data_IF_031428061433
#
_entry.id   IF_031428061433
#
_cell.length_a   1.000
_cell.length_b   1.000
_cell.length_c   1.000
_cell.angle_alpha   90.00
_cell.angle_beta   90.00
_cell.angle_gamma   90.00
#
_symmetry.space_group_name_H-M   'P 1'
#
loop_
_entity.id
_entity.type
_entity.pdbx_description
1 polymer ?
#
# COMPACT_ATOMS: atom_id res chain seq x y z
N UNK A 1 -47.51 43.08 57.18
CA UNK A 1 -46.04 42.71 57.75
C UNK A 1 -45.17 42.02 57.06
N UNK A 2 -44.12 41.67 56.54
CA UNK A 2 -42.50 41.64 56.46
C UNK A 2 -42.82 40.28 56.04
N UNK A 3 -42.17 39.27 54.96
CA UNK A 3 -41.56 39.02 54.84
C UNK A 3 -40.61 38.63 53.40
N UNK A 4 -39.52 38.64 53.95
CA UNK A 4 -38.95 38.70 52.63
C UNK A 4 -38.20 37.78 51.70
N UNK A 5 -38.47 37.15 50.65
CA UNK A 5 -37.89 35.52 50.36
C UNK A 5 -36.79 36.39 49.56
N UNK A 6 -35.47 35.28 49.56
CA UNK A 6 -34.15 35.33 49.16
C UNK A 6 -33.95 34.93 47.81
N UNK A 7 -33.61 35.64 46.83
CA UNK A 7 -33.68 34.72 45.46
C UNK A 7 -32.42 34.08 45.47
N UNK A 8 -32.27 32.83 45.47
CA UNK A 8 -30.84 32.18 45.45
C UNK A 8 -30.67 32.09 43.84
N UNK A 9 -29.75 32.52 43.23
CA UNK A 9 -29.43 32.47 41.93
C UNK A 9 -28.43 31.21 42.16
N UNK A 10 -28.41 30.24 41.35
CA UNK A 10 -27.73 28.63 40.83
C UNK A 10 -27.32 29.16 39.82
N UNK A 11 -25.75 29.57 39.89
CA UNK A 11 -25.08 29.23 38.58
C UNK A 11 -24.81 28.10 38.42
N UNK A 12 -25.18 27.54 36.86
CA UNK A 12 -24.85 26.23 36.81
C UNK A 12 -23.35 26.71 35.58
N UNK A 13 -22.61 26.23 35.94
CA UNK A 13 -21.19 26.09 35.24
C UNK A 13 -21.39 25.14 34.86
N UNK A 14 -21.86 25.09 33.56
CA UNK A 14 -21.74 24.23 32.28
C UNK A 14 -20.01 23.88 32.04
N UNK A 15 -19.23 23.29 32.66
CA UNK A 15 -18.48 23.19 32.01
C UNK A 15 -18.19 22.01 31.03
N UNK A 16 -18.11 22.46 29.86
CA UNK A 16 -17.75 22.24 28.16
C UNK A 16 -16.56 21.34 28.33
N UNK A 17 -16.56 20.17 28.73
CA UNK A 17 -15.40 18.94 28.79
C UNK A 17 -14.98 19.01 26.87
N UNK A 18 -14.14 19.68 26.22
CA UNK A 18 -14.04 19.82 24.67
C UNK A 18 -12.46 17.60 24.81
N UNK A 19 -14.12 16.86 23.73
CA UNK A 19 -13.48 15.94 23.32
C UNK A 19 -12.10 16.65 22.35
N UNK A 20 -11.22 16.58 22.48
CA UNK A 20 -9.92 16.66 21.69
C UNK A 20 -9.84 15.04 21.46
N UNK A 21 -10.88 14.98 20.46
CA UNK A 21 -10.40 13.24 19.71
C UNK A 21 -9.45 13.57 18.62
N UNK A 22 -8.29 13.06 19.56
CA UNK A 22 -7.29 12.30 18.33
C UNK A 22 -7.70 11.77 17.31
N UNK A 23 -8.61 11.98 16.37
CA UNK A 23 -8.49 11.42 15.11
C UNK A 23 -7.46 10.83 13.87
N UNK A 24 -6.95 10.06 13.93
CA UNK A 24 -5.96 8.94 13.51
C UNK A 24 -6.80 9.49 12.05
N UNK A 25 -6.18 10.39 11.03
CA UNK A 25 -6.58 10.34 9.74
C UNK A 25 -6.02 8.78 9.24
N UNK A 26 -7.35 7.99 8.68
CA UNK A 26 -7.35 7.29 7.75
C UNK A 26 -5.62 7.88 6.34
N UNK A 27 -4.65 6.42 6.22
CA UNK A 27 -3.75 6.70 5.08
C UNK A 27 -4.75 7.06 3.61
N UNK A 28 -4.30 7.87 3.27
CA UNK A 28 -4.53 8.21 1.82
C UNK A 28 -4.35 6.69 0.79
N UNK A 29 -5.00 6.89 -0.31
CA UNK A 29 -4.45 5.40 -0.94
C UNK A 29 -3.33 6.10 -1.69
N UNK A 30 -2.68 6.79 -2.11
CA UNK A 30 -1.31 6.99 -2.25
C UNK A 30 -0.18 6.03 -1.01
N UNK A 31 -0.43 6.74 -0.05
CA UNK A 31 -0.03 6.07 1.45
C UNK A 31 0.25 4.64 1.47
N UNK A 32 -1.52 4.06 1.17
CA UNK A 32 -1.62 2.35 1.28
C UNK A 32 -0.93 1.90 -0.14
N UNK A 33 -0.92 2.41 -1.10
CA UNK A 33 0.10 1.92 -2.52
C UNK A 33 1.12 1.81 -2.01
N UNK A 34 1.90 3.07 -1.59
CA UNK A 34 3.38 3.12 -1.15
C UNK A 34 3.61 2.41 0.07
N UNK A 35 2.86 1.95 0.75
CA UNK A 35 2.73 0.44 1.91
C UNK A 35 3.04 -0.65 0.86
N UNK A 36 2.10 -0.93 0.66
CA UNK A 36 1.95 -2.04 -0.20
C UNK A 36 3.50 -2.53 -1.02
N UNK A 37 3.59 -1.55 -1.88
CA UNK A 37 5.03 -1.94 -2.44
C UNK A 37 6.42 -1.74 -1.32
N UNK A 38 6.46 -1.30 -0.38
CA UNK A 38 7.21 -1.56 0.52
C UNK A 38 7.12 -2.80 1.36
N UNK A 39 6.11 -3.12 1.93
CA UNK A 39 6.01 -4.65 1.95
C UNK A 39 6.40 -5.24 0.66
N UNK A 40 5.91 -4.98 -0.35
CA UNK A 40 6.30 -5.98 -1.65
C UNK A 40 7.68 -6.14 -1.42
N UNK A 41 8.70 -4.87 -1.43
CA UNK A 41 10.19 -5.17 -1.26
C UNK A 41 10.58 -6.04 -0.54
N UNK A 42 10.00 -5.74 0.89
CA UNK A 42 10.56 -6.54 2.03
C UNK A 42 10.27 -8.00 2.18
N UNK A 43 8.83 -8.14 1.73
CA UNK A 43 9.10 -9.88 1.57
C UNK A 43 9.75 -10.28 0.28
N UNK A 44 9.92 -9.76 -0.45
CA UNK A 44 10.98 -10.11 -1.73
C UNK A 44 12.13 -10.27 -1.29
N UNK A 45 12.78 -9.37 -0.68
CA UNK A 45 14.11 -9.56 -0.05
C UNK A 45 13.99 -10.61 0.91
N UNK A 46 13.17 -11.07 1.41
CA UNK A 46 13.44 -11.99 2.62
C UNK A 46 12.69 -13.53 1.97
N UNK A 47 12.29 -13.49 0.41
CA UNK A 47 11.91 -14.50 0.49
C UNK A 47 10.76 -14.96 0.24
N UNK A 48 10.11 -14.25 1.17
CA UNK A 48 8.62 -14.49 1.65
C UNK A 48 7.88 -15.04 0.60
N UNK A 49 7.65 -15.88 -0.46
CA UNK A 49 6.20 -16.13 -0.97
C UNK A 49 5.50 -16.33 -0.98
N UNK A 50 5.33 -17.13 0.58
CA UNK A 50 3.98 -17.00 0.75
C UNK A 50 3.05 -15.61 1.60
N UNK A 51 4.01 -14.93 1.64
CA UNK A 51 3.52 -13.60 1.55
C UNK A 51 3.12 -12.39 0.76
N UNK A 52 3.62 -12.75 -0.59
CA UNK A 52 3.81 -12.31 -1.74
C UNK A 52 2.08 -13.10 -2.14
N UNK A 53 2.16 -13.99 -2.35
CA UNK A 53 1.19 -14.95 -2.90
C UNK A 53 -0.34 -14.56 -2.44
N UNK A 54 -0.25 -14.47 -0.76
CA UNK A 54 -1.26 -14.62 -0.25
C UNK A 54 -1.96 -12.90 0.04
N UNK A 55 -0.95 -12.19 0.04
CA UNK A 55 -1.28 -10.67 0.58
C UNK A 55 -0.99 -9.68 -0.19
N UNK A 56 -0.02 -9.31 -1.11
CA UNK A 56 0.38 -9.01 -1.81
C UNK A 56 0.18 -8.49 -3.35
N UNK A 57 -0.01 -9.75 -3.85
CA UNK A 57 -0.42 -9.92 -5.14
C UNK A 57 -1.89 -10.33 -5.47
N UNK A 58 -2.43 -9.34 -6.77
CA UNK A 58 -4.20 -9.26 -6.92
C UNK A 58 -4.38 -10.66 -7.35
N UNK A 59 -5.60 -11.22 -6.44
CA UNK A 59 -6.14 -12.70 -7.04
C UNK A 59 -6.28 -13.24 -8.40
N UNK A 60 -6.38 -12.35 -9.29
CA UNK A 60 -6.51 -12.16 -10.96
C UNK A 60 -5.17 -12.77 -11.89
N UNK A 61 -4.10 -12.21 -10.96
CA UNK A 61 -2.97 -12.34 -11.58
C UNK A 61 -2.57 -13.77 -10.64
N UNK A 62 -2.63 -13.92 -9.51
CA UNK A 62 -2.32 -15.52 -9.15
C UNK A 62 -3.75 -16.49 -9.91
N UNK A 63 -4.49 -16.30 -10.66
CA UNK A 63 -5.27 -17.03 -11.31
C UNK A 63 -4.77 -17.31 -12.63
N UNK A 64 -4.34 -16.38 -13.17
CA UNK A 64 -3.85 -16.13 -14.41
C UNK A 64 -2.20 -17.29 -14.22
N UNK A 65 -1.58 -17.03 -13.52
CA UNK A 65 -0.35 -18.32 -12.86
C UNK A 65 -1.28 -19.64 -13.16
N UNK A 66 -2.22 -19.55 -12.37
CA UNK A 66 -2.72 -21.14 -12.11
C UNK A 66 -3.32 -21.72 -13.43
N UNK A 67 -3.83 -21.12 -13.96
CA UNK A 67 -4.36 -21.29 -15.83
C UNK A 67 -2.96 -21.85 -16.56
N UNK A 68 -1.93 -21.81 -16.44
CA UNK A 68 -0.62 -21.55 -16.89
C UNK A 68 -0.21 -22.85 -15.74
N UNK A 69 -0.76 -23.35 -14.89
CA UNK A 69 -0.04 -24.87 -13.83
C UNK A 69 0.86 -24.54 -12.97
N UNK A 70 0.93 -23.42 -13.05
CA UNK A 70 2.19 -22.22 -12.65
C UNK A 70 1.66 -21.92 -10.57
N UNK A 71 1.92 -22.84 -9.87
CA UNK A 71 1.59 -22.41 -8.65
C UNK A 71 2.71 -21.20 -8.40
N UNK A 72 1.78 -19.81 -7.62
CA UNK A 72 2.45 -18.47 -7.66
C UNK A 72 3.74 -18.73 -6.18
N UNK A 73 3.42 -19.23 -5.78
CA UNK A 73 5.06 -19.59 -4.87
C UNK A 73 6.63 -20.34 -5.28
N UNK A 74 5.83 -21.09 -6.68
CA UNK A 74 6.87 -21.45 -7.23
C UNK A 74 7.10 -20.86 -8.49
N UNK A 75 5.68 -19.85 -9.14
CA UNK A 75 6.38 -18.82 -10.25
C UNK A 75 7.44 -17.65 -9.63
N UNK A 76 7.37 -17.37 -8.33
CA UNK A 76 7.92 -16.62 -7.74
C UNK A 76 9.28 -16.86 -7.24
N UNK A 77 9.56 -18.04 -6.54
CA UNK A 77 10.51 -18.54 -6.70
C UNK A 77 11.41 -19.34 -7.60
N UNK A 78 11.01 -19.11 -9.25
CA UNK A 78 11.69 -19.48 -10.44
C UNK A 78 12.62 -17.98 -11.09
N UNK A 79 11.22 -17.24 -10.38
CA UNK A 79 11.85 -15.36 -11.35
C UNK A 79 12.79 -14.61 -10.26
N UNK A 80 12.29 -15.09 -9.05
CA UNK A 80 13.55 -14.56 -8.09
C UNK A 80 13.94 -15.31 -6.90
N UNK A 81 14.18 -16.10 -7.14
CA UNK A 81 15.32 -16.96 -6.50
C UNK A 81 16.71 -16.68 -6.09
N UNK A 82 16.73 -16.68 -7.43
CA UNK A 82 18.73 -16.06 -7.67
C UNK A 82 18.69 -14.43 -7.41
N UNK A 83 17.66 -13.56 -7.02
CA UNK A 83 17.53 -12.44 -6.98
C UNK A 83 18.36 -11.95 -5.82
N UNK A 84 19.26 -11.25 -5.59
CA UNK A 84 20.15 -10.88 -4.18
C UNK A 84 20.19 -9.49 -3.86
N UNK A 85 19.67 -9.45 -2.37
CA UNK A 85 19.95 -7.93 -2.04
C UNK A 85 18.52 -6.68 -2.82
N UNK A 86 17.52 -7.58 -3.44
CA UNK A 86 17.03 -6.81 -3.91
C UNK A 86 16.12 -5.55 -3.16
N UNK A 87 15.97 -3.99 -3.67
CA UNK A 87 15.68 -2.97 -3.51
C UNK A 87 15.16 -2.55 -4.35
N UNK A 88 13.81 -1.96 -4.20
CA UNK A 88 12.42 -0.94 -4.57
C UNK A 88 12.66 0.48 -3.77
N UNK A 89 12.59 1.22 -4.87
CA UNK A 89 12.57 2.50 -4.31
C UNK A 89 10.83 3.19 -5.55
N UNK A 90 10.17 3.15 -4.40
CA UNK A 90 8.98 4.28 -5.17
C UNK A 90 9.06 5.41 -5.43
N UNK A 91 8.76 5.44 -6.82
CA UNK A 91 8.32 7.25 -7.15
C UNK A 91 7.24 7.75 -7.33
N UNK A 92 6.61 8.36 -8.16
CA UNK A 92 5.73 8.66 -8.47
C UNK A 92 4.42 7.61 -8.42
N UNK A 93 3.38 8.34 -7.82
CA UNK A 93 2.18 7.32 -7.52
C UNK A 93 1.06 7.89 -8.11
N UNK A 94 0.27 7.41 -8.94
CA UNK A 94 -1.15 7.93 -9.67
C UNK A 94 -1.98 7.02 -9.26
N UNK A 95 -3.20 7.48 -8.48
CA UNK A 95 -4.34 6.76 -8.28
C UNK A 95 -5.92 7.19 -8.91
N UNK A 96 -6.02 6.29 -10.15
CA UNK A 96 -7.53 6.17 -10.53
C UNK A 96 -8.25 5.47 -10.13
N UNK A 97 -9.57 6.02 -9.05
CA UNK A 97 -10.76 4.88 -8.47
C UNK A 97 -9.95 3.71 -8.44
N UNK A 98 -10.52 2.94 -8.41
CA UNK A 98 -9.78 1.31 -8.11
C UNK A 98 -8.80 0.86 -8.25
N UNK A 99 -7.54 1.55 -8.87
CA UNK A 99 -6.92 1.10 -9.77
C UNK A 99 -5.70 2.71 -9.26
N UNK A 100 -4.23 1.71 -9.40
CA UNK A 100 -3.20 2.56 -9.14
C UNK A 100 -1.59 2.61 -10.06
N UNK A 101 -1.31 3.49 -10.74
CA UNK A 101 -0.15 2.94 -11.36
C UNK A 101 1.21 3.34 -10.49
N UNK A 102 2.05 2.76 -10.38
CA UNK A 102 3.70 3.75 -9.39
C UNK A 102 4.92 3.08 -10.23
N UNK A 103 5.81 4.46 -10.61
CA UNK A 103 6.36 4.46 -10.96
C UNK A 103 8.24 4.02 -9.86
N UNK A 104 8.85 2.70 -10.35
CA UNK A 104 9.55 2.01 -8.99
C UNK A 104 10.74 2.17 -10.13
N UNK A 105 11.57 2.18 -9.05
CA UNK A 105 13.14 1.97 -9.52
C UNK A 105 13.77 0.74 -8.64
N UNK A 106 14.05 -0.41 -9.13
CA UNK A 106 14.65 -1.57 -8.47
C UNK A 106 16.49 -1.53 -8.88
N UNK A 107 17.01 -2.19 -7.52
CA UNK A 107 18.11 -2.65 -7.74
C UNK A 107 18.36 -4.15 -7.47
N UNK A 108 19.27 -4.95 -8.04
CA UNK A 108 19.91 -6.07 -6.95
C UNK A 108 20.98 -6.17 -7.41
N UNK A 109 22.21 -7.03 -6.59
CA UNK A 109 23.60 -7.08 -6.55
C UNK A 109 23.61 -8.08 -7.74
N UNK A 110 24.87 -7.62 -8.35
CA UNK A 110 25.12 -8.02 -9.86
C UNK A 110 24.17 -7.53 -11.03
N UNK A 111 22.62 -6.63 -10.85
CA UNK A 111 22.48 -6.72 -11.90
C UNK A 111 22.29 -4.90 -12.21
N UNK A 112 21.96 -4.60 -13.32
CA UNK A 112 21.63 -3.12 -13.47
C UNK A 112 20.36 -2.59 -13.10
N UNK A 113 20.30 -1.71 -12.37
CA UNK A 113 19.31 -1.02 -12.46
C UNK A 113 18.04 -0.75 -13.20
N UNK A 114 16.78 -1.26 -12.60
CA UNK A 114 15.66 -0.40 -13.47
C UNK A 114 14.83 0.07 -13.71
N UNK A 115 13.89 0.79 -14.26
CA UNK A 115 13.03 1.60 -14.24
C UNK A 115 11.67 0.90 -14.74
N UNK A 116 11.08 0.82 -13.53
CA UNK A 116 9.28 0.03 -14.02
C UNK A 116 8.36 0.61 -13.53
N UNK A 117 7.53 0.02 -14.17
CA UNK A 117 5.93 0.73 -13.26
C UNK A 117 5.28 -0.62 -13.27
N UNK A 118 4.52 -0.43 -12.02
CA UNK A 118 3.89 -1.31 -11.63
C UNK A 118 2.40 -0.99 -11.43
N UNK A 119 1.69 -2.12 -11.76
CA UNK A 119 0.22 -1.64 -11.66
C UNK A 119 -0.67 -2.38 -10.51
N UNK A 120 -1.64 -1.51 -9.93
CA UNK A 120 -1.91 -1.80 -8.40
C UNK A 120 -3.45 -1.87 -8.69
N UNK A 121 -4.42 -2.86 -7.57
CA UNK A 121 -5.66 -2.82 -8.10
C UNK A 121 -6.28 -2.55 -6.23
N UNK A 122 -7.52 -2.34 -5.77
CA UNK A 122 -8.20 -2.08 -5.13
C UNK A 122 -8.85 -3.41 -4.65
N UNK A 123 -8.77 -4.05 -3.92
CA UNK A 123 -9.33 -5.10 -3.40
C UNK A 123 -10.28 -4.73 -1.93
N UNK A 124 -10.89 -5.89 -1.45
CA UNK A 124 -11.49 -5.78 -0.08
C UNK A 124 -10.73 -5.39 0.66
N UNK A 125 -9.45 -6.61 0.76
CA UNK A 125 -8.56 -6.63 1.48
C UNK A 125 -7.44 -5.41 1.62
N UNK A 126 -7.48 -4.62 0.40
CA UNK A 126 -6.39 -3.06 0.22
C UNK A 126 -5.63 -3.42 -0.97
N UNK A 127 -4.98 -2.61 -1.19
CA UNK A 127 -3.98 -2.63 -2.60
C UNK A 127 -3.49 -3.77 -2.66
N UNK A 128 -3.03 -4.33 -4.47
CA UNK A 128 -2.76 -5.49 -4.48
C UNK A 128 -2.25 -5.38 -5.87
N UNK A 129 -1.27 -5.76 -6.10
CA UNK A 129 -0.18 -5.82 -7.39
C UNK A 129 -0.89 -6.68 -8.14
N UNK A 130 -0.90 -5.69 -8.83
CA UNK A 130 -1.90 -6.94 -10.31
C UNK A 130 -1.20 -6.79 -12.04
N UNK A 131 -0.01 -6.33 -11.46
CA UNK A 131 0.44 -6.52 -12.23
C UNK A 131 2.48 -6.41 -12.38
N UNK A 132 3.13 -7.13 -12.42
CA UNK A 132 4.10 -6.80 -12.01
C UNK A 132 5.06 -6.58 -13.42
N UNK A 133 5.65 -4.95 -13.34
CA UNK A 133 6.49 -4.28 -14.33
C UNK A 133 6.45 -4.69 -15.94
N UNK A 134 5.73 -4.16 -16.54
CA UNK A 134 6.63 -3.65 -18.14
C UNK A 134 7.70 -2.77 -18.06
N UNK A 135 8.46 -3.17 -18.54
CA UNK A 135 9.73 -2.02 -18.85
C UNK A 135 8.90 -0.95 -19.36
N UNK A 136 9.52 0.14 -18.70
CA UNK A 136 8.79 1.46 -19.56
C UNK A 136 9.76 1.42 -20.64
N UNK A 137 9.02 1.46 -21.86
CA UNK A 137 9.94 1.85 -23.13
C UNK A 137 10.21 3.07 -22.75
N UNK A 138 12.04 3.07 -23.62
CA UNK A 138 12.84 3.68 -23.54
C UNK A 138 11.90 5.44 -24.80
N UNK A 139 11.49 6.25 -23.96
CA UNK A 139 10.68 7.60 -25.18
C UNK A 139 11.66 7.58 -26.06
N UNK A 140 11.29 7.94 -27.20
CA UNK A 140 12.02 8.22 -28.24
C UNK A 140 12.85 8.71 -28.05
N UNK A 141 14.28 8.60 -28.40
CA UNK A 141 15.29 9.61 -28.27
C UNK A 141 15.13 11.02 -29.51
N UNK A 142 15.60 11.87 -27.86
CA UNK A 142 16.14 13.17 -29.18
C UNK A 142 16.32 13.61 -30.79
#
# INVERSE_FOLDING_TARGET
>A
MRRRAGVLAVVVLAAVAGLAGCGKSEPSDEQQVRTTLTAFSRATADKDYQALCDRLLAPALIADLKKIGLPCEIALQKGLGDVRQPRLLVGDVTVRGKRATADVRTTAEGQAPSKDTVELVRTDAGWRISSLATPSEPGPAP
#
